data_IF_433161620213
#
_entry.id   IF_433161620213
#
_cell.length_a   1.000
_cell.length_b   1.000
_cell.length_c   1.000
_cell.angle_alpha   90.00
_cell.angle_beta   90.00
_cell.angle_gamma   90.00
#
_symmetry.space_group_name_H-M   'P 1'
#
loop_
_entity.id
_entity.type
_entity.pdbx_description
1 polymer ?
#
# COMPACT_ATOMS: atom_id res chain seq x y z
N UNK A 1 26.60 6.87 -8.76
CA UNK A 1 27.12 7.13 -8.11
C UNK A 1 27.73 6.88 -6.76
N UNK A 2 27.91 6.00 -6.27
CA UNK A 2 28.92 5.05 -5.30
C UNK A 2 28.36 5.08 -3.55
N UNK A 3 27.21 5.26 -3.37
CA UNK A 3 26.36 4.97 -2.30
C UNK A 3 26.89 6.08 -1.80
N UNK A 4 26.20 6.47 -0.56
CA UNK A 4 25.39 4.64 0.50
C UNK A 4 24.16 4.24 -0.41
N UNK A 5 24.35 2.91 0.03
CA UNK A 5 22.74 2.18 -0.05
C UNK A 5 21.74 2.37 1.31
N UNK A 6 20.65 3.08 1.22
CA UNK A 6 19.70 3.22 2.46
C UNK A 6 18.91 2.38 2.69
N UNK A 7 18.72 1.43 3.37
CA UNK A 7 17.16 0.64 4.27
C UNK A 7 16.60 0.65 5.38
N UNK A 8 15.33 0.68 5.76
CA UNK A 8 15.25 1.29 6.46
C UNK A 8 15.07 -0.06 7.83
N UNK A 9 15.32 -0.48 7.69
CA UNK A 9 15.56 -2.16 8.57
C UNK A 9 15.98 -3.03 8.32
N UNK A 10 17.25 -3.96 9.00
CA UNK A 10 17.08 -4.86 8.39
C UNK A 10 17.11 -6.10 8.21
N UNK A 11 15.55 -6.08 8.83
CA UNK A 11 15.10 -7.41 8.73
C UNK A 11 13.83 -7.23 7.39
N UNK A 12 13.32 -6.00 7.25
CA UNK A 12 12.53 -5.62 6.14
C UNK A 12 12.52 -6.52 5.31
N UNK A 13 11.13 -6.76 5.16
CA UNK A 13 10.55 -7.83 4.12
C UNK A 13 9.47 -7.31 3.00
N UNK A 14 9.78 -7.17 1.80
CA UNK A 14 8.40 -7.23 0.94
C UNK A 14 8.27 -7.83 -0.31
N UNK A 15 7.19 -7.81 -0.76
CA UNK A 15 7.03 -9.04 -2.69
C UNK A 15 6.65 -8.40 -3.37
N UNK A 16 7.77 -9.10 -4.33
CA UNK A 16 8.19 -8.33 -5.42
C UNK A 16 7.21 -9.50 -6.48
N UNK A 17 6.45 -8.64 -7.73
CA UNK A 17 6.41 -9.34 -8.79
C UNK A 17 6.79 -8.57 -10.55
N UNK A 18 7.18 -9.21 -11.62
CA UNK A 18 7.20 -8.43 -12.49
C UNK A 18 6.47 -7.59 -13.17
N UNK A 19 6.49 -6.32 -13.84
CA UNK A 19 5.13 -6.03 -14.13
C UNK A 19 4.58 -6.98 -14.96
N UNK A 20 5.16 -7.14 -15.89
CA UNK A 20 4.63 -8.46 -17.22
C UNK A 20 3.92 -9.42 -16.15
N UNK A 21 4.08 -9.67 -15.25
CA UNK A 21 2.96 -11.00 -14.70
C UNK A 21 2.44 -10.21 -13.77
N UNK A 22 2.02 -9.23 -13.27
CA UNK A 22 1.38 -8.53 -12.60
C UNK A 22 -0.01 -7.83 -13.23
N UNK A 23 0.44 -7.74 -14.66
CA UNK A 23 -0.56 -6.55 -15.90
C UNK A 23 -1.37 -8.55 -16.67
N UNK A 24 -0.45 -9.89 -16.56
CA UNK A 24 -0.93 -10.96 -17.05
C UNK A 24 -2.58 -11.43 -16.33
N UNK A 25 -1.46 -11.28 -14.68
CA UNK A 25 -2.81 -11.90 -13.37
C UNK A 25 -3.99 -10.88 -13.04
N UNK A 26 -3.56 -9.59 -13.52
CA UNK A 26 -4.65 -8.87 -13.67
C UNK A 26 -5.82 -8.71 -14.96
N UNK A 27 -5.10 -9.58 -16.01
CA UNK A 27 -5.90 -9.79 -17.10
C UNK A 27 -6.75 -10.70 -16.40
N UNK A 28 -6.21 -11.65 -16.38
CA UNK A 28 -6.70 -12.76 -16.20
C UNK A 28 -7.80 -12.62 -14.58
N UNK A 29 -7.78 -11.73 -13.83
CA UNK A 29 -8.40 -11.76 -12.97
C UNK A 29 -9.99 -10.61 -13.56
N UNK A 30 -9.45 -10.23 -14.32
CA UNK A 30 -10.62 -9.59 -15.00
C UNK A 30 -11.83 -10.37 -15.28
N UNK A 31 -10.94 -11.36 -16.42
CA UNK A 31 -11.76 -12.16 -16.96
C UNK A 31 -12.85 -13.65 -16.20
N UNK A 32 -12.22 -14.07 -15.12
CA UNK A 32 -12.43 -14.61 -13.88
C UNK A 32 -13.45 -14.09 -12.62
N UNK A 33 -13.26 -13.10 -12.50
CA UNK A 33 -13.92 -12.20 -11.58
C UNK A 33 -15.25 -12.15 -11.42
N UNK A 34 -16.13 -12.39 -11.07
CA UNK A 34 -17.32 -12.34 -10.58
C UNK A 34 -18.05 -10.89 -10.01
N UNK A 35 -19.10 -10.41 -10.25
CA UNK A 35 -19.48 -8.67 -9.25
C UNK A 35 -19.54 -9.22 -7.86
N UNK A 36 -18.45 -8.30 -6.89
CA UNK A 36 -18.68 -8.74 -5.64
C UNK A 36 -17.21 -9.60 -5.05
N UNK A 37 -16.40 -9.73 -5.88
CA UNK A 37 -15.68 -10.67 -5.41
C UNK A 37 -14.61 -10.01 -5.44
N UNK A 38 -13.49 -10.02 -4.66
CA UNK A 38 -12.07 -9.73 -4.32
C UNK A 38 -10.84 -11.08 -4.82
N UNK A 39 -10.60 -10.78 -5.81
CA UNK A 39 -9.40 -11.32 -5.70
C UNK A 39 -8.25 -11.19 -5.58
N UNK A 40 -7.58 -11.60 -5.32
CA UNK A 40 -6.20 -11.94 -4.49
C UNK A 40 -4.66 -12.36 -5.39
N UNK A 41 -3.76 -11.67 -5.41
CA UNK A 41 -2.66 -12.07 -6.23
C UNK A 41 -1.53 -13.24 -5.34
N UNK A 42 -1.26 -14.22 -5.47
CA UNK A 42 -0.39 -15.19 -4.77
C UNK A 42 1.08 -14.37 -4.65
N UNK A 43 1.51 -13.50 -4.20
CA UNK A 43 3.03 -13.03 -4.26
C UNK A 43 4.44 -13.72 -4.06
N UNK A 44 3.80 -14.86 -3.87
CA UNK A 44 4.61 -15.61 -3.31
C UNK A 44 5.37 -15.25 -2.28
N UNK A 45 6.77 -15.48 -1.65
CA UNK A 45 7.44 -15.45 -0.82
C UNK A 45 8.06 -14.17 -0.79
N UNK A 46 8.16 -13.65 0.80
CA UNK A 46 8.94 -12.29 0.65
C UNK A 46 10.30 -12.27 0.38
N UNK A 47 10.60 -11.17 -0.02
CA UNK A 47 12.56 -10.66 -0.22
C UNK A 47 12.58 -10.09 0.77
N UNK A 48 13.71 -10.65 1.51
CA UNK A 48 14.56 -9.43 2.50
C UNK A 48 14.86 -8.36 1.83
N UNK A 49 15.23 -6.84 1.87
CA UNK A 49 15.04 -5.58 1.48
C UNK A 49 16.92 -5.45 1.20
N UNK A 50 17.59 -6.01 2.40
CA UNK A 50 18.72 -5.96 2.97
C UNK A 50 19.48 -6.73 1.76
N UNK A 51 19.08 -8.28 1.55
CA UNK A 51 19.60 -9.41 0.47
C UNK A 51 19.19 -8.43 -0.95
N UNK A 52 18.50 -8.16 -1.46
CA UNK A 52 17.85 -7.58 -2.56
C UNK A 52 19.22 -5.98 -2.84
N UNK A 53 19.14 -5.61 -1.74
CA UNK A 53 20.35 -4.55 -1.90
C UNK A 53 21.66 -4.76 -2.16
N UNK A 54 22.01 -6.25 -1.74
CA UNK A 54 23.44 -6.56 -1.83
C UNK A 54 23.84 -6.79 -3.04
N UNK A 55 22.54 -7.62 -4.04
CA UNK A 55 22.17 -8.57 -5.18
C UNK A 55 22.68 -7.43 -6.06
N UNK A 56 21.90 -6.07 -5.75
CA UNK A 56 21.50 -4.82 -6.45
C UNK A 56 23.10 -3.92 -6.49
N UNK A 57 23.96 -3.87 -6.00
CA UNK A 57 25.56 -3.78 -5.63
C UNK A 57 26.35 -4.68 -6.12
N UNK A 58 26.11 -6.22 -6.03
CA UNK A 58 26.71 -6.75 -7.00
C UNK A 58 26.25 -6.71 -8.75
N UNK A 59 25.41 -6.93 -8.99
CA UNK A 59 24.56 -6.52 -10.39
C UNK A 59 25.49 -5.72 -10.76
N UNK A 60 25.22 -4.50 -9.95
CA UNK A 60 26.21 -3.03 -10.52
C UNK A 60 27.83 -3.19 -11.35
N UNK A 61 28.61 -4.31 -10.24
CA UNK A 61 29.47 -4.09 -10.77
C UNK A 61 30.19 -3.90 -10.16
N UNK A 62 29.66 -3.36 -8.94
CA UNK A 62 30.33 -2.70 -8.12
C UNK A 62 30.27 -3.94 -6.38
N UNK A 63 31.46 -3.76 -6.02
CA UNK A 63 31.71 -4.81 -4.77
C UNK A 63 31.22 -4.26 -3.57
N UNK A 64 29.92 -5.34 -3.25
CA UNK A 64 29.61 -5.00 -1.71
C UNK A 64 30.44 -4.56 -0.63
N UNK A 65 31.54 -4.65 -0.43
CA UNK A 65 32.15 -4.79 1.05
C UNK A 65 32.75 -2.70 0.97
N UNK A 66 32.37 -2.39 -0.75
CA UNK A 66 32.82 -0.76 -0.71
C UNK A 66 31.99 0.13 -0.56
N UNK A 67 30.87 -0.56 -0.67
CA UNK A 67 29.38 0.52 -0.91
C UNK A 67 28.64 0.26 0.71
N UNK A 68 28.94 1.01 1.25
CA UNK A 68 28.07 0.66 2.99
C UNK A 68 26.55 1.00 2.68
N UNK A 69 25.97 -0.13 3.39
CA UNK A 69 24.24 0.21 3.31
C UNK A 69 24.20 0.43 5.00
N UNK A 70 23.15 1.43 5.05
CA UNK A 70 22.90 2.20 5.93
C UNK A 70 21.53 2.15 5.96
N UNK A 71 21.50 1.74 7.92
CA UNK A 71 19.92 1.96 7.83
C UNK A 71 19.53 3.06 8.96
N UNK A 72 17.99 3.35 8.27
CA UNK A 72 17.49 4.77 8.45
C UNK A 72 16.25 4.87 9.37
N UNK A 73 16.30 3.73 10.08
CA UNK A 73 14.91 3.27 10.77
C UNK A 73 13.42 2.76 10.19
N UNK A 74 12.40 2.37 10.71
CA UNK A 74 11.15 2.02 9.77
C UNK A 74 10.22 4.00 9.92
N UNK A 75 9.97 4.13 8.85
CA UNK A 75 9.20 5.02 8.97
C UNK A 75 8.07 5.22 9.48
N UNK A 76 7.27 6.51 10.33
CA UNK A 76 6.02 6.04 10.74
C UNK A 76 5.08 5.68 9.73
N UNK A 77 4.32 4.06 9.97
CA UNK A 77 3.63 3.27 8.91
C UNK A 77 3.83 2.58 8.61
N UNK A 78 4.97 2.71 8.57
CA UNK A 78 5.88 1.86 7.87
C UNK A 78 6.10 0.12 8.53
N UNK A 79 5.23 -0.80 8.35
CA UNK A 79 5.19 -2.35 8.66
C UNK A 79 6.44 -3.21 8.08
N UNK A 80 7.38 -3.93 9.36
CA UNK A 80 8.49 -4.43 8.81
C UNK A 80 8.15 -5.69 8.13
N UNK A 81 6.71 -6.78 8.50
CA UNK A 81 6.10 -6.96 7.49
C UNK A 81 5.35 -6.88 6.43
N UNK A 82 4.79 -7.09 5.91
CA UNK A 82 3.50 -7.12 5.19
C UNK A 82 2.66 -8.08 4.86
N UNK A 83 1.54 -7.89 5.33
CA UNK A 83 0.55 -8.65 5.35
C UNK A 83 -0.28 -9.13 4.13
N UNK A 84 -0.35 -9.69 2.70
CA UNK A 84 -1.33 -9.89 1.59
C UNK A 84 -2.93 -10.26 1.82
N UNK A 85 -2.84 -10.79 3.13
CA UNK A 85 -4.01 -11.43 3.57
C UNK A 85 -4.08 -11.45 4.96
N UNK A 86 -5.32 -11.29 5.28
CA UNK A 86 -5.33 -10.99 7.13
C UNK A 86 -5.45 -13.26 7.68
N UNK A 87 -5.62 -14.13 6.38
CA UNK A 87 -5.56 -15.68 6.95
C UNK A 87 -5.66 -16.12 5.64
N UNK A 88 -5.17 -17.84 4.97
CA UNK A 88 -5.43 -18.38 4.19
C UNK A 88 -6.52 -18.71 4.49
N UNK A 89 -7.01 -19.10 6.06
CA UNK A 89 -8.95 -19.80 5.34
C UNK A 89 -9.85 -18.46 5.02
N UNK A 90 -9.30 -17.62 4.80
CA UNK A 90 -10.53 -16.00 3.94
C UNK A 90 -10.70 -16.53 2.71
N UNK A 91 -9.24 -17.08 2.32
CA UNK A 91 -9.68 -17.47 0.92
C UNK A 91 -10.04 -18.20 0.31
N UNK A 92 -10.96 -18.64 -1.18
CA UNK A 92 -10.85 -19.46 -2.32
C UNK A 92 -10.04 -19.70 -3.39
N UNK A 93 -9.43 -20.58 -3.60
CA UNK A 93 -9.08 -21.28 -4.70
C UNK A 93 -9.63 -20.44 -5.79
N UNK A 94 -9.31 -20.49 -6.90
CA UNK A 94 -9.42 -20.25 -8.45
C UNK A 94 -9.05 -21.44 -9.20
N UNK A 95 -9.83 -21.25 -10.88
CA UNK A 95 -8.47 -22.30 -11.70
C UNK A 95 -7.13 -21.96 -12.29
N UNK A 96 -6.66 -20.08 -11.79
CA UNK A 96 -5.61 -20.25 -11.83
C UNK A 96 -4.90 -20.02 -10.40
N UNK A 97 -3.70 -20.95 -10.67
CA UNK A 97 -2.85 -21.03 -9.34
C UNK A 97 -2.22 -20.14 -8.31
N UNK A 98 -2.10 -18.92 -9.16
CA UNK A 98 -1.94 -17.41 -8.57
C UNK A 98 -2.71 -16.52 -8.25
N UNK A 99 -3.96 -17.22 -8.48
CA UNK A 99 -4.88 -16.22 -7.85
C UNK A 99 -6.15 -16.74 -6.89
N UNK A 100 -6.45 -16.13 -5.97
CA UNK A 100 -7.18 -16.33 -5.02
C UNK A 100 -8.51 -15.41 -4.86
N UNK A 101 -9.43 -16.30 -4.24
CA UNK A 101 -10.79 -15.02 -4.07
C UNK A 101 -10.61 -14.86 -2.95
N UNK A 102 -10.25 -13.45 -2.36
CA UNK A 102 -10.76 -13.22 -0.84
C UNK A 102 -12.38 -13.56 -0.31
N UNK A 103 -12.55 -14.22 1.02
CA UNK A 103 -13.73 -14.09 1.89
C UNK A 103 -14.14 -12.52 2.08
N UNK A 104 -14.88 -12.20 1.43
CA UNK A 104 -14.91 -10.27 1.54
C UNK A 104 -16.17 -10.77 2.45
N UNK A 105 -15.76 -10.04 3.79
CA UNK A 105 -17.33 -9.94 5.19
C UNK A 105 -18.52 -8.45 4.27
N UNK A 106 -19.49 -8.96 5.02
CA UNK A 106 -20.21 -7.61 4.15
C UNK A 106 -20.36 -6.69 5.44
N UNK A 107 -19.77 -5.56 4.52
CA UNK A 107 -19.79 -4.19 5.43
C UNK A 107 -21.53 -3.87 5.52
N UNK A 108 -21.48 -3.37 7.21
CA UNK A 108 -22.67 -3.14 7.42
C UNK A 108 -23.04 -1.89 6.31
N UNK A 109 -24.23 -1.76 6.10
CA UNK A 109 -24.66 -0.50 5.34
C UNK A 109 -24.35 0.73 5.80
N UNK A 110 -25.07 0.84 7.62
CA UNK A 110 -25.02 1.61 8.24
C UNK A 110 -23.54 2.01 8.81
N UNK A 111 -22.58 1.41 8.95
CA UNK A 111 -21.00 1.72 9.15
C UNK A 111 -20.71 2.47 8.28
N UNK A 112 -20.97 1.80 7.15
CA UNK A 112 -20.34 2.63 5.74
C UNK A 112 -21.25 3.87 5.60
N UNK A 113 -22.39 3.92 5.87
CA UNK A 113 -22.98 5.45 6.02
C UNK A 113 -22.50 6.58 7.23
N UNK A 114 -22.18 6.09 8.46
CA UNK A 114 -21.40 6.58 9.07
C UNK A 114 -19.56 6.85 8.97
N UNK A 115 -19.45 5.83 8.29
CA UNK A 115 -17.83 5.96 7.53
C UNK A 115 -18.18 7.72 7.19
N UNK A 116 -19.03 7.64 5.98
CA UNK A 116 -19.05 8.55 5.18
C UNK A 116 -19.75 9.56 5.08
N UNK A 117 -20.31 9.82 6.24
CA UNK A 117 -20.44 11.17 7.22
C UNK A 117 -19.95 11.04 8.24
N UNK A 118 -18.48 10.73 8.94
CA UNK A 118 -17.34 11.06 9.28
C UNK A 118 -16.56 11.71 8.11
N UNK A 119 -16.47 11.47 6.87
CA UNK A 119 -15.56 12.16 6.02
C UNK A 119 -16.29 13.36 5.93
N UNK A 120 -17.58 13.62 5.50
CA UNK A 120 -18.28 14.44 5.15
C UNK A 120 -18.18 16.09 5.83
N UNK A 121 -18.35 15.40 7.49
CA UNK A 121 -18.29 16.65 8.84
C UNK A 121 -17.13 16.97 8.85
N UNK A 122 -16.07 16.31 8.98
CA UNK A 122 -15.31 16.42 10.12
C UNK A 122 -13.90 16.39 9.43
N UNK A 123 -13.14 17.69 8.35
CA UNK A 123 -12.38 18.24 8.31
C UNK A 123 -11.10 18.01 9.49
N UNK A 124 -12.34 18.23 10.62
CA UNK A 124 -11.64 19.24 11.61
C UNK A 124 -11.34 18.27 13.15
N UNK A 125 -12.19 16.19 12.35
CA UNK A 125 -11.72 15.89 13.89
C UNK A 125 -10.38 15.49 13.97
N UNK A 126 -10.01 15.55 15.72
CA UNK A 126 -9.03 15.48 15.83
C UNK A 126 -8.50 13.52 15.67
N UNK A 127 -6.82 13.38 15.48
CA UNK A 127 -6.44 12.33 15.41
C UNK A 127 -6.73 11.19 15.93
N UNK A 128 -7.07 11.23 17.46
CA UNK A 128 -7.89 10.38 18.68
C UNK A 128 -8.78 9.86 18.45
N UNK A 129 -10.06 10.49 17.97
CA UNK A 129 -11.20 10.95 17.40
C UNK A 129 -11.18 9.23 16.36
N UNK A 130 -10.54 9.90 15.40
CA UNK A 130 -10.37 9.48 14.24
C UNK A 130 -10.01 7.84 14.33
N UNK A 131 -8.94 7.50 15.22
CA UNK A 131 -8.26 6.42 15.46
C UNK A 131 -9.23 5.80 16.59
N UNK A 132 -10.13 6.05 17.29
CA UNK A 132 -11.37 5.34 17.62
C UNK A 132 -12.09 5.51 17.38
N UNK A 133 -12.56 5.73 16.50
CA UNK A 133 -14.11 5.11 14.78
C UNK A 133 -12.99 4.28 14.40
N UNK A 134 -11.75 4.40 13.82
CA UNK A 134 -11.77 3.18 12.99
C UNK A 134 -11.32 1.86 14.03
N UNK A 135 -10.92 1.95 15.17
CA UNK A 135 -10.96 0.80 15.96
C UNK A 135 -12.46 0.36 16.02
N UNK A 136 -13.59 1.14 16.26
CA UNK A 136 -15.22 0.76 16.43
C UNK A 136 -15.70 0.36 14.91
N UNK A 137 -14.87 0.51 13.97
CA UNK A 137 -15.27 -0.71 12.90
C UNK A 137 -14.62 -1.48 12.24
N UNK A 138 -13.48 -1.74 12.66
CA UNK A 138 -12.34 -2.50 11.92
C UNK A 138 -11.74 -3.18 12.79
N UNK A 139 -12.23 -4.40 13.45
CA UNK A 139 -11.52 -5.22 14.57
C UNK A 139 -10.17 -5.64 14.88
N UNK A 140 -9.71 -5.75 13.53
CA UNK A 140 -8.13 -5.91 13.42
C UNK A 140 -7.41 -4.54 13.48
N UNK A 141 -7.85 -3.00 13.40
CA UNK A 141 -7.26 -1.87 13.30
C UNK A 141 -6.90 -1.79 14.54
N UNK A 142 -5.33 -1.79 15.04
CA UNK A 142 -4.51 -1.60 16.11
C UNK A 142 -3.81 -0.58 16.00
N UNK A 143 -3.89 0.49 16.42
CA UNK A 143 -3.06 1.82 15.88
C UNK A 143 -1.61 1.18 17.20
N UNK A 144 -0.19 1.76 16.52
CA UNK A 144 0.88 1.90 17.09
C UNK A 144 0.64 2.46 18.48
N UNK A 145 1.25 1.75 19.86
CA UNK A 145 1.54 2.86 21.25
C UNK A 145 2.34 3.67 20.60
N UNK A 146 1.50 4.99 20.91
CA UNK A 146 2.58 5.95 21.21
C UNK A 146 3.48 7.10 20.50
N UNK A 147 2.94 6.53 18.85
CA UNK A 147 3.42 6.98 17.69
C UNK A 147 2.93 8.93 17.81
N UNK A 148 3.91 9.73 18.11
CA UNK A 148 3.24 11.33 17.83
C UNK A 148 3.29 11.43 16.57
N UNK A 149 2.18 11.64 16.02
CA UNK A 149 1.33 12.10 15.00
C UNK A 149 2.08 13.51 14.76
N UNK A 150 2.86 13.60 13.55
CA UNK A 150 3.64 14.48 12.75
C UNK A 150 2.53 15.19 12.20
N UNK A 151 1.99 16.45 12.51
CA UNK A 151 0.93 16.86 11.52
C UNK A 151 1.44 17.32 10.27
N UNK A 152 0.69 16.56 9.46
CA UNK A 152 0.84 16.78 7.99
C UNK A 152 0.90 18.16 7.60
N UNK A 153 2.14 18.59 7.10
CA UNK A 153 2.27 20.19 6.51
C UNK A 153 0.83 20.40 5.91
N UNK A 154 0.50 21.90 6.41
CA UNK A 154 -0.64 22.27 5.70
C UNK A 154 -0.46 22.39 4.42
N UNK A 155 -0.99 21.79 3.35
CA UNK A 155 -0.43 22.09 2.07
C UNK A 155 -1.72 23.27 1.83
N UNK A 156 -2.27 24.16 2.43
CA UNK A 156 -2.73 25.38 1.93
C UNK A 156 -2.32 26.25 0.72
N UNK A 157 -1.87 25.99 -0.58
CA UNK A 157 -1.22 27.45 -1.73
C UNK A 157 -1.73 28.06 -0.90
N UNK A 158 -0.78 29.34 -0.70
CA UNK A 158 -1.35 30.72 -0.38
C UNK A 158 -1.70 31.13 -2.09
N UNK A 159 -3.02 32.19 -1.72
CA UNK A 159 -3.63 32.12 -3.01
C UNK A 159 -2.47 33.51 -3.73
N UNK A 160 -1.39 33.01 -4.42
CA UNK A 160 -0.59 34.13 -5.20
C UNK A 160 -1.25 34.06 -6.59
N UNK A 161 -1.90 35.38 -7.26
CA UNK A 161 -2.68 35.85 -7.94
C UNK A 161 -1.25 35.13 -9.28
N UNK A 162 -2.44 34.92 -10.25
CA UNK A 162 -1.55 34.46 -11.75
C UNK A 162 -1.35 33.14 -12.45
N UNK A 163 -2.32 32.08 -12.20
CA UNK A 163 -2.18 30.86 -12.81
C UNK A 163 -3.38 30.76 -13.40
N UNK A 164 -2.81 31.08 -15.17
CA UNK A 164 -3.81 30.41 -16.26
C UNK A 164 -4.48 28.86 -15.63
N UNK A 165 -5.92 29.12 -16.15
CA UNK A 165 -6.92 27.52 -15.73
C UNK A 165 -6.51 27.23 -16.61
N UNK A 166 -5.87 25.46 -16.75
CA UNK A 166 -5.35 24.74 -17.53
C UNK A 166 -6.73 24.06 -18.40
N UNK A 167 -6.18 23.62 -19.49
CA UNK A 167 -7.37 23.54 -20.88
C UNK A 167 -7.56 22.29 -20.50
N UNK A 168 -8.90 21.62 -20.76
CA UNK A 168 -9.18 20.66 -20.57
C UNK A 168 -8.59 20.29 -21.43
N UNK A 169 -8.19 18.75 -21.14
CA UNK A 169 -7.82 17.84 -22.28
C UNK A 169 -8.71 17.19 -22.86
N UNK A 170 -8.98 17.42 -24.14
CA UNK A 170 -9.88 16.43 -25.15
C UNK A 170 -9.84 15.02 -25.04
N UNK A 171 -11.06 13.75 -24.40
CA UNK A 171 -11.66 12.90 -24.15
C UNK A 171 -10.72 12.10 -25.95
N UNK A 172 -10.07 10.92 -25.57
CA UNK A 172 -9.93 10.45 -26.58
C UNK A 172 -11.25 9.77 -27.11
N UNK A 173 -11.71 9.98 -28.90
CA UNK A 173 -13.03 9.19 -29.32
C UNK A 173 -12.40 8.11 -29.59
N UNK A 174 -12.43 6.65 -28.96
CA UNK A 174 -12.63 5.04 -29.54
C UNK A 174 -13.87 4.87 -30.82
N UNK A 175 -13.61 4.97 -31.71
CA UNK A 175 -14.16 4.31 -32.55
C UNK A 175 -14.19 2.21 -32.19
#
# INVERSE_FOLDING_TARGET
RGGPVTVTHPDITRYFMSLSEATQLLLQAGLMGRSGEILVLDMGDPVRILDLARDMIRLSGADPDHIPIVFTGLRPGEKLYEEVLASEEATRSTPHPKLRVAGARQASRDAVGQMIALCERDRAAGDAEVRARLQSWIAEYAPPAGAPVKPLPSSAPSAGEGARAPTPLRAPRWR
#
